data_IF_019975144399
#
_entry.id   IF_019975144399
#
_cell.length_a   1.000
_cell.length_b   1.000
_cell.length_c   1.000
_cell.angle_alpha   90.00
_cell.angle_beta   90.00
_cell.angle_gamma   90.00
#
_symmetry.space_group_name_H-M   'P 1'
#
loop_
_entity.id
_entity.type
_entity.pdbx_description
1 polymer ?
#
# COMPACT_ATOMS: atom_id res chain seq x y z
N UNK A 1 17.69 -31.08 58.13
CA UNK A 1 16.87 -32.28 57.82
C UNK A 1 15.28 -31.53 57.03
N UNK A 2 15.39 -30.61 57.21
CA UNK A 2 13.78 -30.13 56.78
C UNK A 2 13.98 -29.66 55.18
N UNK A 3 15.22 -29.27 54.72
CA UNK A 3 15.29 -29.23 53.25
C UNK A 3 15.47 -30.06 52.28
N UNK A 4 15.77 -30.87 53.02
CA UNK A 4 16.29 -32.17 52.13
C UNK A 4 14.80 -33.13 51.92
N UNK A 5 14.13 -32.88 53.20
CA UNK A 5 12.38 -33.72 52.96
C UNK A 5 11.92 -33.07 51.70
N UNK A 6 11.96 -31.24 52.15
CA UNK A 6 10.82 -30.80 51.05
C UNK A 6 11.59 -30.96 49.51
N UNK A 7 13.05 -31.10 48.80
CA UNK A 7 13.36 -31.62 47.86
C UNK A 7 12.55 -32.83 47.53
N UNK A 8 12.86 -33.94 48.64
CA UNK A 8 12.12 -34.96 48.06
C UNK A 8 10.79 -34.49 47.36
N UNK A 9 9.93 -34.13 48.48
CA UNK A 9 8.37 -33.93 48.19
C UNK A 9 8.28 -32.99 46.95
N UNK A 10 9.16 -31.99 46.59
CA UNK A 10 8.51 -31.05 45.77
C UNK A 10 10.22 -30.68 44.60
N UNK A 11 10.99 -31.67 44.93
CA UNK A 11 11.61 -31.29 43.73
C UNK A 11 11.55 -31.46 42.37
N UNK A 12 10.62 -32.80 42.52
CA UNK A 12 10.15 -33.07 40.99
C UNK A 12 9.60 -32.01 40.07
N UNK A 13 8.35 -31.63 40.99
CA UNK A 13 7.53 -30.37 40.24
C UNK A 13 8.57 -28.97 40.33
N UNK A 14 9.55 -29.02 40.98
CA UNK A 14 10.06 -27.58 40.83
C UNK A 14 10.74 -27.89 39.29
N UNK A 15 11.67 -29.05 39.07
CA UNK A 15 12.50 -29.10 38.13
C UNK A 15 11.42 -28.93 36.59
N UNK A 16 10.38 -29.70 36.74
CA UNK A 16 8.76 -29.78 35.66
C UNK A 16 8.73 -28.20 35.52
N UNK A 17 8.58 -27.47 36.43
CA UNK A 17 8.46 -26.16 36.49
C UNK A 17 9.20 -25.28 35.65
N UNK A 18 10.88 -25.61 35.79
CA UNK A 18 11.81 -25.00 35.38
C UNK A 18 12.08 -25.27 33.91
N UNK A 19 11.85 -26.62 33.56
CA UNK A 19 11.98 -27.03 32.53
C UNK A 19 11.03 -26.47 31.45
N UNK A 20 9.57 -26.29 31.45
CA UNK A 20 8.77 -25.61 31.09
C UNK A 20 9.06 -24.13 30.44
N UNK A 21 9.43 -23.65 31.76
CA UNK A 21 9.55 -21.95 31.44
C UNK A 21 10.91 -21.63 30.70
N UNK A 22 11.91 -22.43 30.73
CA UNK A 22 12.81 -22.78 30.30
C UNK A 22 12.62 -22.92 28.50
N UNK A 23 11.80 -23.63 28.64
CA UNK A 23 11.39 -23.97 26.92
C UNK A 23 10.44 -23.22 26.36
N UNK A 24 9.72 -22.52 26.97
CA UNK A 24 8.72 -21.46 26.77
C UNK A 24 9.49 -20.28 26.27
N UNK A 25 10.44 -20.00 26.99
CA UNK A 25 11.40 -18.84 26.83
C UNK A 25 11.92 -18.70 25.34
N UNK A 26 12.73 -20.33 25.35
CA UNK A 26 13.02 -20.49 24.12
C UNK A 26 12.82 -20.46 22.96
N UNK A 27 11.44 -20.71 22.96
CA UNK A 27 10.17 -21.16 21.69
C UNK A 27 10.08 -19.26 21.47
N UNK A 28 9.62 -18.47 22.63
CA UNK A 28 9.98 -17.19 22.53
C UNK A 28 11.09 -16.73 21.80
N UNK A 29 12.07 -16.81 22.21
CA UNK A 29 13.50 -16.44 22.19
C UNK A 29 13.48 -16.83 20.31
N UNK A 30 13.24 -17.96 19.61
CA UNK A 30 13.27 -18.66 18.55
C UNK A 30 12.29 -17.49 17.94
N UNK A 31 11.21 -17.13 18.02
CA UNK A 31 10.00 -16.64 17.47
C UNK A 31 10.20 -15.30 16.98
N UNK A 32 11.03 -14.74 18.31
CA UNK A 32 11.09 -13.49 18.11
C UNK A 32 12.02 -13.20 17.00
N UNK A 33 13.41 -13.79 17.09
CA UNK A 33 14.70 -13.86 16.65
C UNK A 33 13.99 -14.15 15.08
N UNK A 34 13.14 -15.01 14.59
CA UNK A 34 12.47 -15.62 13.17
C UNK A 34 11.67 -14.12 13.07
N UNK A 35 11.12 -13.18 13.81
CA UNK A 35 10.16 -11.78 13.12
C UNK A 35 10.83 -11.22 12.87
N UNK A 36 12.18 -10.70 13.57
CA UNK A 36 13.04 -10.19 13.74
C UNK A 36 13.53 -9.94 11.85
N UNK A 37 14.10 -11.70 11.97
CA UNK A 37 14.95 -12.05 10.14
C UNK A 37 13.95 -11.97 9.10
N UNK A 38 12.74 -11.69 9.12
CA UNK A 38 11.75 -11.47 8.35
C UNK A 38 11.66 -9.84 7.87
N UNK A 39 11.47 -9.58 8.56
CA UNK A 39 11.47 -7.68 8.62
C UNK A 39 12.93 -7.56 8.44
N UNK A 40 13.86 -7.37 8.68
CA UNK A 40 15.02 -7.16 8.00
C UNK A 40 15.01 -7.30 6.63
N UNK A 41 14.75 -9.03 6.36
CA UNK A 41 14.62 -9.11 5.16
C UNK A 41 13.67 -8.53 4.38
N UNK A 42 12.60 -8.49 4.39
CA UNK A 42 11.72 -7.32 3.73
C UNK A 42 12.26 -6.12 3.65
N UNK A 43 13.05 -5.28 4.58
CA UNK A 43 13.66 -4.18 4.41
C UNK A 43 14.86 -3.96 3.52
N UNK A 44 15.28 -4.68 3.80
CA UNK A 44 16.15 -5.18 2.31
C UNK A 44 15.79 -5.34 0.95
N UNK A 45 14.82 -6.11 0.77
CA UNK A 45 14.02 -6.04 -0.67
C UNK A 45 13.08 -4.43 -0.67
N UNK A 46 13.10 -3.93 -0.10
CA UNK A 46 12.32 -2.28 0.04
C UNK A 46 13.23 -1.51 -0.42
N UNK A 47 14.04 -1.48 0.81
CA UNK A 47 15.80 -0.98 0.15
C UNK A 47 15.74 -1.06 -1.43
N UNK A 48 16.22 -2.05 -1.53
CA UNK A 48 16.49 -2.34 -3.50
C UNK A 48 15.54 -1.77 -4.61
N UNK A 49 14.35 -2.14 -3.85
CA UNK A 49 13.25 -1.91 -4.92
C UNK A 49 13.42 0.24 -4.54
N UNK A 50 13.79 1.06 -3.44
CA UNK A 50 14.12 2.36 -3.45
C UNK A 50 15.28 2.82 -5.15
N UNK A 51 16.29 1.85 -4.06
CA UNK A 51 16.90 2.23 -5.38
C UNK A 51 17.31 2.39 -6.63
N UNK A 52 16.25 1.39 -7.11
CA UNK A 52 16.38 1.29 -8.59
C UNK A 52 15.35 2.11 -9.18
N UNK A 53 14.52 2.22 -8.11
CA UNK A 53 13.02 3.89 -8.08
C UNK A 53 14.07 5.25 -8.05
N UNK A 54 14.79 5.21 -7.26
CA UNK A 54 15.31 6.67 -7.47
C UNK A 54 16.53 6.87 -8.16
N UNK A 55 17.10 5.68 -8.71
CA UNK A 55 18.10 5.38 -9.97
C UNK A 55 17.38 6.33 -11.09
N UNK A 56 15.91 5.78 -11.17
CA UNK A 56 15.04 6.16 -12.23
C UNK A 56 15.12 7.84 -12.10
N UNK A 57 14.79 8.24 -11.47
CA UNK A 57 14.40 9.94 -10.80
C UNK A 57 15.45 10.86 -11.18
N UNK A 58 16.70 10.33 -11.28
CA UNK A 58 17.76 10.87 -11.00
C UNK A 58 18.10 11.79 -12.36
N UNK A 59 17.66 10.87 -12.97
CA UNK A 59 18.45 11.10 -14.72
C UNK A 59 17.02 11.71 -15.61
N UNK A 60 16.48 13.09 -16.11
CA UNK A 60 15.57 13.62 -17.04
C UNK A 60 15.98 12.79 -18.33
N UNK A 61 14.59 12.19 -19.19
CA UNK A 61 15.04 11.71 -20.26
C UNK A 61 15.35 10.56 -20.52
N UNK A 62 15.93 9.51 -19.30
CA UNK A 62 16.52 8.20 -19.25
C UNK A 62 15.22 7.42 -19.29
N UNK A 63 15.14 6.80 -20.15
CA UNK A 63 13.85 5.73 -19.92
C UNK A 63 14.50 4.41 -19.21
N UNK A 64 12.99 4.22 -18.48
CA UNK A 64 13.61 2.88 -17.40
C UNK A 64 14.51 2.16 -18.30
N UNK A 65 15.64 1.19 -17.87
CA UNK A 65 15.93 0.00 -18.20
C UNK A 65 14.77 -1.07 -17.73
N UNK A 66 14.37 -1.24 -19.02
CA UNK A 66 13.03 -2.90 -18.97
C UNK A 66 13.45 -3.76 -17.81
N UNK A 67 14.46 -4.29 -17.66
CA UNK A 67 14.85 -4.60 -16.26
C UNK A 67 14.51 -4.48 -14.78
N UNK A 68 15.36 -2.96 -14.84
CA UNK A 68 14.72 -2.46 -13.41
C UNK A 68 13.57 -2.63 -12.99
N UNK A 69 12.70 -2.50 -13.89
CA UNK A 69 10.95 -2.31 -13.61
C UNK A 69 10.44 -3.73 -13.77
N UNK A 70 11.24 -4.82 -13.92
CA UNK A 70 10.74 -5.86 -13.93
C UNK A 70 11.14 -6.82 -12.58
N UNK A 71 12.39 -5.92 -11.83
CA UNK A 71 13.21 -6.36 -11.00
C UNK A 71 11.96 -5.70 -9.52
N UNK A 72 11.59 -4.34 -10.05
CA UNK A 72 10.37 -3.50 -8.89
C UNK A 72 9.15 -4.71 -8.94
N UNK A 73 8.60 -4.87 -9.93
CA UNK A 73 7.85 -5.86 -10.00
C UNK A 73 7.53 -6.98 -9.40
N UNK A 74 8.99 -8.07 -9.63
CA UNK A 74 9.39 -8.48 -8.96
C UNK A 74 9.47 -9.39 -7.16
N UNK A 75 10.03 -8.09 -7.16
CA UNK A 75 10.38 -7.88 -5.47
C UNK A 75 8.97 -7.62 -5.01
N UNK A 76 8.08 -6.62 -5.42
CA UNK A 76 6.97 -6.76 -4.54
C UNK A 76 5.88 -7.90 -4.68
N UNK A 77 6.00 -8.78 -5.67
CA UNK A 77 5.61 -10.25 -5.74
C UNK A 77 6.09 -10.84 -4.43
N UNK A 78 7.30 -11.05 -4.50
CA UNK A 78 8.22 -11.65 -3.13
C UNK A 78 7.35 -11.16 -1.82
N UNK A 79 7.72 -10.23 -1.61
CA UNK A 79 7.50 -8.88 -0.39
C UNK A 79 6.02 -9.48 -0.20
N UNK A 80 5.19 -9.37 -0.96
CA UNK A 80 3.42 -9.70 -0.96
C UNK A 80 3.76 -11.58 -0.11
N UNK A 81 4.28 -12.47 -1.20
CA UNK A 81 4.61 -13.54 -0.47
C UNK A 81 4.38 -14.42 0.38
N UNK A 82 6.20 -13.97 0.87
CA UNK A 82 6.71 -13.87 1.95
C UNK A 82 6.80 -12.96 3.14
N UNK A 83 6.51 -12.09 2.81
CA UNK A 83 6.50 -10.56 3.76
C UNK A 83 5.01 -9.90 3.88
N UNK A 84 3.66 -10.62 3.65
CA UNK A 84 2.36 -10.00 3.61
C UNK A 84 2.20 -9.49 5.03
N UNK A 85 2.68 -9.61 6.26
CA UNK A 85 2.20 -8.85 7.12
C UNK A 85 2.91 -7.85 7.68
N UNK A 86 3.83 -7.59 6.76
CA UNK A 86 4.73 -6.69 7.03
C UNK A 86 4.51 -5.07 5.89
N UNK A 87 4.87 -3.93 6.57
CA UNK A 87 4.47 -2.49 5.65
C UNK A 87 5.25 -2.25 4.70
N UNK A 88 6.55 -2.88 4.43
CA UNK A 88 7.18 -3.47 3.44
C UNK A 88 6.67 -4.03 1.86
N UNK A 89 5.97 -4.96 2.48
CA UNK A 89 5.36 -5.60 1.26
C UNK A 89 3.72 -4.54 0.83
N UNK A 90 3.17 -3.78 1.74
CA UNK A 90 2.43 -3.06 0.89
C UNK A 90 3.22 -1.71 0.27
N UNK A 91 4.02 -0.89 0.83
CA UNK A 91 5.22 -0.12 -0.09
C UNK A 91 5.45 -0.60 -1.33
N UNK A 92 6.06 -1.77 -1.19
CA UNK A 92 6.32 -2.48 -2.10
C UNK A 92 5.44 -2.64 -3.31
N UNK A 93 4.36 -2.99 -3.06
CA UNK A 93 3.17 -2.71 -3.70
C UNK A 93 2.67 -1.93 -4.95
N UNK A 94 2.83 -0.80 -3.33
CA UNK A 94 2.52 0.77 -4.60
C UNK A 94 3.44 0.85 -5.42
N UNK A 95 4.75 0.55 -5.67
CA UNK A 95 6.13 0.62 -6.45
C UNK A 95 5.80 -0.09 -7.61
N UNK A 96 5.41 -1.84 -7.12
CA UNK A 96 5.04 -2.61 -7.88
C UNK A 96 3.53 -2.48 -9.37
N UNK A 97 2.55 -1.48 -9.10
CA UNK A 97 1.59 -1.09 -9.30
C UNK A 97 1.93 0.03 -10.15
N UNK A 98 2.98 1.30 -10.11
CA UNK A 98 3.42 2.20 -10.56
C UNK A 98 4.01 1.17 -12.17
N UNK A 99 5.20 0.37 -11.47
CA UNK A 99 5.87 0.07 -12.73
C UNK A 99 4.53 -0.48 -13.64
N UNK A 100 4.28 -1.60 -12.98
CA UNK A 100 3.30 -2.13 -14.05
C UNK A 100 2.39 -1.00 -14.77
N UNK A 101 1.68 -0.32 -14.45
CA UNK A 101 1.01 1.02 -15.06
C UNK A 101 2.16 1.48 -16.66
N UNK A 102 3.81 1.68 -15.95
CA UNK A 102 4.69 1.83 -17.35
C UNK A 102 4.57 0.96 -18.47
N UNK A 103 4.18 -0.23 -17.71
CA UNK A 103 4.67 -1.24 -19.00
C UNK A 103 2.90 -1.43 -19.46
N UNK A 104 2.24 -0.61 -19.21
CA UNK A 104 0.93 -0.89 -19.43
C UNK A 104 -0.16 -1.79 -18.94
N UNK A 105 0.49 -2.78 -18.20
CA UNK A 105 -0.43 -3.33 -17.56
C UNK A 105 -0.83 -3.71 -16.81
N UNK A 106 -2.25 -2.59 -16.84
CA UNK A 106 -3.10 -2.65 -15.60
C UNK A 106 -3.38 -3.41 -15.33
N UNK A 107 -3.98 -4.73 -15.48
CA UNK A 107 -4.38 -5.66 -14.85
C UNK A 107 -3.35 -5.91 -13.56
N UNK A 108 -2.19 -6.11 -13.72
CA UNK A 108 -1.09 -6.32 -12.90
C UNK A 108 -1.07 -5.15 -11.57
N UNK A 109 -1.39 -4.16 -12.44
CA UNK A 109 -1.54 -2.81 -11.22
C UNK A 109 -2.65 -2.69 -10.53
N UNK A 110 -4.01 -3.14 -10.96
CA UNK A 110 -4.81 -3.35 -10.69
C UNK A 110 -4.73 -4.34 -9.09
N UNK A 111 -4.29 -5.20 -9.77
CA UNK A 111 -3.95 -6.93 -8.97
C UNK A 111 -2.75 -6.33 -7.55
N UNK A 112 -2.25 -5.06 -7.51
CA UNK A 112 -1.04 -5.00 -6.98
C UNK A 112 -1.51 -3.86 -5.42
N UNK A 113 -3.18 -3.17 -6.08
CA UNK A 113 -3.25 -2.16 -5.32
C UNK A 113 -4.37 -3.48 -4.59
N UNK A 114 -5.60 -3.48 -5.04
CA UNK A 114 -6.44 -4.29 -4.35
C UNK A 114 -5.78 -5.47 -3.38
N UNK A 115 -4.52 -5.53 -3.64
CA UNK A 115 -4.00 -6.56 -2.52
C UNK A 115 -3.61 -5.78 -1.35
N UNK A 116 -3.55 -4.86 -1.87
CA UNK A 116 -3.00 -3.88 -0.52
C UNK A 116 -4.23 -3.95 0.64
N UNK A 117 -5.53 -3.42 -0.30
CA UNK A 117 -6.66 -3.38 0.45
C UNK A 117 -7.35 -4.77 1.14
N UNK A 118 -7.23 -6.11 0.35
CA UNK A 118 -7.59 -6.91 1.28
C UNK A 118 -6.60 -7.44 2.12
N UNK A 119 -5.42 -6.87 2.33
CA UNK A 119 -4.15 -7.42 3.47
C UNK A 119 -4.38 -6.12 4.70
N UNK A 120 -5.46 -5.05 4.70
CA UNK A 120 -5.30 -4.16 5.39
C UNK A 120 -5.37 -4.91 6.78
N UNK A 121 -4.67 -5.35 7.80
CA UNK A 121 -5.09 -5.67 8.97
C UNK A 121 -5.63 -4.36 9.75
N UNK A 122 -7.11 -4.24 10.47
CA UNK A 122 -7.55 -3.62 11.07
C UNK A 122 -6.95 -3.69 12.23
N UNK A 123 -5.55 -2.88 13.32
CA UNK A 123 -5.19 -3.05 14.42
C UNK A 123 -5.57 -1.61 14.91
N UNK A 124 -5.23 -1.60 16.40
CA UNK A 124 -5.14 -0.65 17.04
C UNK A 124 -4.61 1.06 16.73
N UNK A 125 -3.66 0.60 15.85
CA UNK A 125 -2.74 1.97 15.26
C UNK A 125 -3.13 2.57 13.98
N UNK A 126 -4.54 2.19 13.52
CA UNK A 126 -4.85 2.30 11.89
C UNK A 126 -5.02 3.21 11.35
N UNK A 127 -4.22 4.82 12.20
CA UNK A 127 -4.36 6.26 11.18
C UNK A 127 -2.56 5.85 10.40
N UNK A 128 -1.68 5.15 10.56
CA UNK A 128 -0.97 5.14 10.30
C UNK A 128 -1.03 3.92 8.72
N UNK A 129 -2.23 3.18 9.16
CA UNK A 129 -2.06 2.59 7.28
C UNK A 129 -3.03 3.24 6.75
N UNK A 130 -4.27 4.26 7.15
CA UNK A 130 -5.21 5.06 6.58
C UNK A 130 -4.75 5.91 5.57
N UNK A 131 -4.02 6.35 5.48
CA UNK A 131 -2.91 7.30 4.14
C UNK A 131 -2.82 6.39 3.28
N UNK A 132 -2.54 5.04 3.74
CA UNK A 132 -1.35 4.15 2.47
C UNK A 132 -3.02 3.64 1.87
N UNK A 133 -4.24 3.11 3.01
CA UNK A 133 -5.32 3.03 2.01
C UNK A 133 -6.11 3.50 1.51
N UNK A 134 -6.24 5.11 1.43
CA UNK A 134 -6.78 5.95 0.69
C UNK A 134 -5.79 6.29 -0.66
N UNK A 135 -4.35 6.16 -0.57
CA UNK A 135 -3.65 6.27 -1.63
C UNK A 135 -3.88 5.09 -2.61
N UNK A 136 -3.99 4.00 -1.80
CA UNK A 136 -3.86 2.54 -2.64
C UNK A 136 -5.48 2.87 -3.80
N UNK A 137 -6.52 3.20 -3.01
CA UNK A 137 -8.21 2.99 -3.27
C UNK A 137 -7.80 4.38 -4.85
N UNK A 138 -6.97 5.51 -4.10
CA UNK A 138 -7.10 6.70 -5.35
C UNK A 138 -6.46 6.29 -6.67
N UNK A 139 -5.24 5.46 -6.61
CA UNK A 139 -4.46 4.77 -7.58
C UNK A 139 -5.47 4.19 -8.56
N UNK A 140 -5.82 2.77 -7.26
CA UNK A 140 -7.04 1.78 -8.07
C UNK A 140 -7.81 2.40 -8.65
N UNK A 141 -8.83 3.47 -8.26
CA UNK A 141 -9.88 4.45 -8.96
C UNK A 141 -9.54 5.13 -10.48
N UNK A 142 -7.73 5.02 -10.39
CA UNK A 142 -7.82 6.16 -11.75
C UNK A 142 -7.16 4.61 -12.39
N UNK A 143 -6.75 3.45 -11.72
CA UNK A 143 -6.54 2.36 -13.00
C UNK A 143 -7.63 1.73 -13.42
N UNK A 144 -8.65 1.82 -12.57
CA UNK A 144 -10.18 1.30 -13.35
C UNK A 144 -10.73 2.29 -14.56
N UNK A 145 -10.61 3.39 -14.09
CA UNK A 145 -10.83 4.36 -14.89
C UNK A 145 -10.07 4.30 -16.27
N UNK A 146 -8.77 3.97 -16.72
CA UNK A 146 -7.80 3.83 -17.87
C UNK A 146 -8.78 3.15 -17.85
N UNK A 147 -8.71 1.33 -17.76
CA UNK A 147 -9.42 0.97 -18.17
C UNK A 147 -10.67 0.36 -18.61
N UNK A 148 -11.54 1.84 -19.10
CA UNK A 148 -12.37 2.19 -19.55
C UNK A 148 -13.79 1.70 -18.80
N UNK A 149 -13.69 1.32 -17.42
CA UNK A 149 -14.91 1.17 -16.45
C UNK A 149 -15.39 2.30 -15.63
N UNK A 150 -15.71 3.48 -15.72
CA UNK A 150 -15.73 4.59 -15.50
C UNK A 150 -16.93 4.17 -14.25
N UNK A 151 -18.17 3.61 -14.35
CA UNK A 151 -19.02 3.43 -13.21
C UNK A 151 -18.52 2.45 -12.15
N UNK A 152 -17.28 1.48 -12.57
CA UNK A 152 -17.26 1.18 -11.26
C UNK A 152 -15.89 1.96 -10.63
N UNK A 153 -15.54 2.86 -11.21
CA UNK A 153 -14.76 3.84 -10.67
C UNK A 153 -14.86 4.59 -9.46
N UNK A 154 -16.35 5.18 -10.08
CA UNK A 154 -17.36 6.20 -9.75
C UNK A 154 -17.82 5.27 -8.26
N UNK A 155 -18.28 4.17 -8.31
CA UNK A 155 -18.58 3.66 -7.10
C UNK A 155 -17.55 3.41 -6.18
N UNK A 156 -16.58 3.09 -6.37
CA UNK A 156 -15.33 2.99 -4.90
C UNK A 156 -14.89 4.62 -4.94
N UNK A 157 -15.12 5.52 -5.48
CA UNK A 157 -14.38 6.89 -4.88
C UNK A 157 -15.86 7.50 -4.18
N UNK A 158 -17.05 7.05 -4.52
CA UNK A 158 -18.11 7.60 -3.50
C UNK A 158 -18.46 6.85 -2.63
N UNK A 159 -17.78 5.52 -2.28
CA UNK A 159 -17.86 4.45 -1.23
C UNK A 159 -17.03 4.98 -0.01
N UNK A 160 -15.63 5.83 -0.22
CA UNK A 160 -14.94 6.38 0.84
C UNK A 160 -15.58 7.41 1.27
N UNK A 161 -14.67 7.77 2.65
CA UNK A 161 -14.36 9.04 2.89
C UNK A 161 -13.17 9.49 2.59
N UNK A 162 -12.86 10.49 1.69
CA UNK A 162 -11.35 10.88 1.75
C UNK A 162 -10.29 12.05 2.46
N UNK A 163 -11.14 12.39 3.44
CA UNK A 163 -10.53 12.78 4.58
C UNK A 163 -9.45 13.87 4.06
N UNK A 164 -8.08 13.53 4.04
CA UNK A 164 -6.91 14.56 3.61
C UNK A 164 -6.80 14.27 2.05
N UNK A 165 -7.18 13.10 1.46
CA UNK A 165 -6.79 13.33 0.26
C UNK A 165 -7.99 13.72 -0.78
N UNK A 166 -8.84 14.59 0.08
CA UNK A 166 -10.60 15.12 -1.09
C UNK A 166 -9.59 16.01 -2.15
N UNK A 167 -8.53 16.68 -2.23
CA UNK A 167 -8.44 16.92 -3.77
C UNK A 167 -8.20 16.44 -4.66
N UNK A 168 -7.51 15.13 -4.70
CA UNK A 168 -6.91 14.40 -5.02
C UNK A 168 -8.33 13.36 -5.74
N UNK A 169 -9.79 13.18 -4.62
CA UNK A 169 -10.31 12.45 -5.19
C UNK A 169 -11.19 13.03 -6.01
N UNK A 170 -11.63 14.04 -5.79
CA UNK A 170 -12.36 14.95 -6.06
C UNK A 170 -12.26 15.78 -7.66
N UNK A 171 -11.25 15.09 -7.76
CA UNK A 171 -10.29 15.77 -9.27
C UNK A 171 -10.10 14.28 -10.03
N UNK A 172 -10.00 13.27 -9.25
CA UNK A 172 -10.34 12.03 -9.64
C UNK A 172 -12.22 11.73 -9.90
N UNK A 173 -12.72 12.19 -9.20
CA UNK A 173 -14.34 12.16 -9.58
C UNK A 173 -14.44 12.79 -10.85
N UNK A 174 -14.09 14.23 -11.38
CA UNK A 174 -13.95 14.74 -12.22
C UNK A 174 -13.95 14.35 -13.40
N UNK A 175 -12.57 13.12 -13.74
CA UNK A 175 -12.25 12.62 -14.83
C UNK A 175 -12.73 11.47 -15.29
N UNK A 176 -13.34 10.69 -14.04
CA UNK A 176 -14.64 10.15 -14.23
C UNK A 176 -15.84 9.82 -14.64
N UNK A 177 -16.34 11.39 -14.08
CA UNK A 177 -17.28 11.86 -15.17
C UNK A 177 -17.50 12.48 -16.58
N UNK A 178 -16.13 12.91 -17.08
CA UNK A 178 -15.92 13.57 -18.53
C UNK A 178 -15.88 11.86 -19.10
N UNK A 179 -15.34 11.15 -18.78
CA UNK A 179 -15.51 9.14 -19.10
C UNK A 179 -16.72 9.21 -18.78
N UNK A 180 -17.69 9.42 -18.90
CA UNK A 180 -19.56 9.58 -18.64
C UNK A 180 -20.07 10.29 -19.26
N UNK A 181 -19.12 11.30 -19.97
CA UNK A 181 -19.84 12.44 -20.94
C UNK A 181 -21.12 13.51 -19.86
N UNK A 182 -20.59 13.39 -18.88
CA UNK A 182 -21.18 14.43 -17.73
C UNK A 182 -20.52 15.98 -17.40
N UNK A 183 -20.51 16.43 -18.43
CA UNK A 183 -19.46 17.56 -17.95
C UNK A 183 -20.02 18.51 -16.78
N UNK A 184 -21.10 18.80 -16.49
CA UNK A 184 -21.60 19.98 -15.65
C UNK A 184 -21.27 18.88 -14.17
N UNK A 185 -21.24 17.75 -13.87
CA UNK A 185 -21.29 17.26 -12.96
C UNK A 185 -19.44 16.99 -12.66
N UNK A 186 -18.58 16.85 -14.30
CA UNK A 186 -17.04 17.10 -13.78
C UNK A 186 -16.43 18.42 -13.42
N UNK A 187 -17.60 19.40 -14.13
CA UNK A 187 -16.83 20.91 -13.20
C UNK A 187 -16.88 21.13 -12.32
N UNK A 188 -18.14 20.64 -11.41
CA UNK A 188 -18.30 20.62 -10.05
C UNK A 188 -17.13 19.94 -9.22
N UNK A 189 -17.10 18.84 -9.55
CA UNK A 189 -16.03 18.00 -8.59
C UNK A 189 -14.96 18.63 -8.95
N UNK A 190 -14.36 18.97 -10.26
CA UNK A 190 -12.84 19.82 -10.33
C UNK A 190 -12.96 21.15 -9.60
N UNK A 191 -14.09 21.94 -9.36
CA UNK A 191 -13.93 23.32 -7.89
C UNK A 191 -14.26 22.70 -7.03
N UNK A 192 -14.15 21.67 -6.96
CA UNK A 192 -14.67 20.72 -5.31
C UNK A 192 -12.74 20.56 -5.01
N UNK A 193 -12.26 20.16 -5.66
CA UNK A 193 -10.68 19.88 -6.00
C UNK A 193 -10.10 21.09 -5.99
N UNK A 194 -10.35 22.19 -6.49
CA UNK A 194 -9.56 23.41 -5.66
C UNK A 194 -9.52 23.79 -4.81
N UNK A 195 -11.00 23.67 -4.57
CA UNK A 195 -11.16 24.22 -2.83
C UNK A 195 -10.68 23.34 -1.79
N UNK A 196 -10.54 22.16 -1.97
CA UNK A 196 -9.47 21.46 -1.42
C UNK A 196 -8.22 21.52 -1.14
N UNK A 197 -7.79 22.65 -2.34
CA UNK A 197 -6.58 23.02 -2.11
C UNK A 197 -5.55 22.48 -3.71
N UNK A 198 -6.01 21.48 -4.35
CA UNK A 198 -5.58 21.30 -5.80
C UNK A 198 -5.26 22.61 -6.66
N UNK A 199 -4.28 22.62 -7.06
CA UNK A 199 -3.43 24.29 -7.93
C UNK A 199 -2.72 23.86 -8.75
N UNK A 200 -2.82 22.37 -9.47
CA UNK A 200 -2.35 22.06 -10.43
C UNK A 200 -2.47 22.44 -11.76
N UNK A 201 -1.45 22.75 -12.77
CA UNK A 201 -1.56 22.95 -14.00
C UNK A 201 -2.54 22.24 -15.12
N UNK A 202 -2.45 20.92 -14.51
CA UNK A 202 -3.36 19.76 -15.48
C UNK A 202 -4.91 20.67 -14.79
N UNK A 203 -5.42 20.56 -13.43
CA UNK A 203 -7.06 20.76 -13.32
C UNK A 203 -7.07 22.10 -13.55
N UNK A 204 -6.52 23.28 -13.67
CA UNK A 204 -6.74 24.64 -14.77
C UNK A 204 -6.97 24.13 -16.02
N UNK A 205 -6.25 23.47 -16.79
CA UNK A 205 -6.48 23.45 -18.15
C UNK A 205 -7.57 22.54 -18.45
N UNK A 206 -7.69 21.41 -17.51
CA UNK A 206 -9.55 20.88 -17.61
C UNK A 206 -10.41 22.12 -17.09
N UNK A 207 -10.21 23.05 -15.90
CA UNK A 207 -11.73 23.61 -16.19
C UNK A 207 -11.80 24.61 -17.11
N UNK A 208 -10.35 25.00 -17.73
CA UNK A 208 -10.14 25.95 -19.14
C UNK A 208 -11.33 25.07 -19.92
N UNK A 209 -11.28 24.23 -20.16
CA UNK A 209 -11.49 23.36 -21.42
C UNK A 209 -13.48 23.12 -21.43
N UNK A 210 -13.41 22.83 -20.20
CA UNK A 210 -15.65 22.47 -19.55
C UNK A 210 -16.14 23.67 -19.92
N UNK A 211 -15.07 25.24 -19.16
CA UNK A 211 -15.17 26.47 -19.79
C UNK A 211 -15.88 26.82 -21.40
N UNK A 212 -14.81 26.36 -22.22
CA UNK A 212 -15.00 27.42 -23.47
C UNK A 212 -15.74 26.08 -24.59
N UNK A 213 -16.68 25.27 -24.16
CA UNK A 213 -17.47 24.38 -24.31
C UNK A 213 -18.48 24.37 -24.09
N UNK A 214 -19.43 25.30 -23.29
CA UNK A 214 -19.95 25.93 -22.60
C UNK A 214 -20.93 27.63 -23.08
#
# INVERSE_FOLDING_TARGET
>A
ESMKKWWEENGKQLIIRVVVGLAAFMSWLVWTNSQNANIDSASDMYEEILSLAISEAGQPGTLLIPLDSERIVELGKILRSEHGGSTYAKLGSLFAAQQSVQNNDLDAAEASLQWILDNEQGGLFNEANEGLVLTANLRLGRIILAKGEAERALALVNNLDPKTFEAGYSELRGDIYIAMDREVDARDAYIAAQQAGSNSDGLRMKLDELSNES
#
